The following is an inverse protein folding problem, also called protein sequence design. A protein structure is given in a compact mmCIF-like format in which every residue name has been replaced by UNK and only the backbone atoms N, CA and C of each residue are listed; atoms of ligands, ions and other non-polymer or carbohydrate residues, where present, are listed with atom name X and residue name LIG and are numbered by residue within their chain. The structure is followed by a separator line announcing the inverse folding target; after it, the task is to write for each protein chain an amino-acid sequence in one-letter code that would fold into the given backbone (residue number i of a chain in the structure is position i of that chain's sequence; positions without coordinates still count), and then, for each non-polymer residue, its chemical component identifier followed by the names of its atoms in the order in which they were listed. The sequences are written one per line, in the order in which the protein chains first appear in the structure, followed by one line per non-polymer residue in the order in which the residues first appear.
data_IF_615045118619
#
_entry.id   IF_615045118619
#
_cell.length_a   1.000
_cell.length_b   1.000
_cell.length_c   1.000
_cell.angle_alpha   90.00
_cell.angle_beta   90.00
_cell.angle_gamma   90.00
#
_symmetry.space_group_name_H-M   'P 1'
#
loop_
_entity.id
_entity.type
_entity.pdbx_description
1 polymer ?
#
# COMPACT_ATOMS: atom_id res chain seq x y z
N UNK A 1 39.08 -32.01 95.63
CA UNK A 1 37.95 -31.57 96.73
C UNK A 1 36.47 -32.23 96.46
N UNK A 2 36.24 -32.87 97.35
CA UNK A 2 35.38 -33.34 97.47
C UNK A 2 33.63 -32.96 97.08
N UNK A 3 32.85 -33.68 96.70
CA UNK A 3 31.62 -33.86 96.97
C UNK A 3 30.57 -32.74 97.48
N UNK A 4 29.43 -32.02 96.97
CA UNK A 4 28.66 -31.67 97.77
C UNK A 4 27.17 -31.26 96.84
N UNK A 5 26.63 -32.52 96.37
CA UNK A 5 25.33 -32.27 95.61
C UNK A 5 24.84 -33.74 95.85
N UNK A 6 25.35 -34.64 96.94
CA UNK A 6 23.83 -35.81 97.83
C UNK A 6 23.10 -35.09 98.36
N UNK A 7 21.57 -35.12 98.61
CA UNK A 7 20.79 -34.60 99.05
C UNK A 7 19.23 -33.44 98.45
N UNK A 8 18.43 -33.67 98.05
CA UNK A 8 17.33 -33.56 97.30
C UNK A 8 16.75 -33.70 96.96
N UNK A 9 16.17 -35.55 96.90
CA UNK A 9 15.03 -36.15 96.56
C UNK A 9 13.84 -36.42 97.20
N UNK A 10 13.39 -34.97 97.83
CA UNK A 10 11.91 -34.62 98.25
C UNK A 10 10.84 -34.45 97.89
N UNK A 11 10.65 -35.14 96.38
CA UNK A 11 9.37 -35.09 95.84
C UNK A 11 8.43 -35.72 96.66
N UNK A 12 7.49 -34.97 97.26
CA UNK A 12 6.38 -35.47 98.12
C UNK A 12 5.49 -36.71 96.60
N UNK A 13 5.62 -37.81 96.66
CA UNK A 13 4.81 -38.54 96.33
C UNK A 13 3.33 -37.98 95.88
N UNK A 14 2.87 -37.19 95.29
CA UNK A 14 1.27 -36.60 94.90
C UNK A 14 0.34 -38.04 94.60
N UNK A 15 -0.43 -38.41 95.56
CA UNK A 15 -1.11 -39.23 95.24
C UNK A 15 -2.02 -38.99 93.71
N UNK A 16 -1.69 -39.95 93.25
CA UNK A 16 -2.21 -40.09 91.77
C UNK A 16 -4.30 -40.08 91.70
N UNK A 17 -5.18 -39.25 92.11
CA UNK A 17 -6.24 -38.86 91.71
C UNK A 17 -6.36 -39.88 90.34
N UNK A 18 -7.78 -40.24 90.90
CA UNK A 18 -8.17 -41.26 89.53
C UNK A 18 -8.72 -40.30 88.30
N UNK A 19 -8.03 -40.27 87.09
CA UNK A 19 -8.74 -39.73 86.20
C UNK A 19 -10.08 -39.86 85.90
N UNK A 20 -10.91 -38.70 86.64
CA UNK A 20 -12.02 -38.35 86.27
C UNK A 20 -12.28 -38.42 85.19
N UNK A 21 -12.90 -39.63 83.93
CA UNK A 21 -13.37 -39.38 82.35
C UNK A 21 -14.23 -38.41 82.58
N UNK A 22 -14.16 -37.24 81.91
CA UNK A 22 -15.49 -36.20 80.98
C UNK A 22 -15.45 -36.91 79.95
N UNK A 23 -16.70 -37.07 79.29
CA UNK A 23 -16.80 -37.30 77.91
C UNK A 23 -16.20 -36.22 77.13
N UNK A 24 -15.42 -36.11 76.25
CA UNK A 24 -14.97 -34.71 75.69
C UNK A 24 -15.77 -34.59 74.69
N UNK A 25 -16.30 -33.51 74.18
CA UNK A 25 -17.01 -33.57 72.75
C UNK A 25 -16.08 -33.72 71.50
N UNK A 26 -16.95 -34.44 71.10
CA UNK A 26 -16.35 -34.82 69.49
C UNK A 26 -15.55 -33.90 68.49
N UNK A 27 -14.70 -33.24 69.30
CA UNK A 27 -13.65 -31.70 68.40
C UNK A 27 -13.26 -32.75 67.23
N UNK A 28 -12.68 -34.02 67.10
CA UNK A 28 -11.76 -34.33 66.24
C UNK A 28 -12.84 -34.90 65.14
N UNK A 29 -13.94 -34.75 64.75
CA UNK A 29 -15.11 -34.85 64.01
C UNK A 29 -14.90 -33.45 63.09
N UNK A 30 -15.16 -32.13 63.67
CA UNK A 30 -15.37 -31.46 63.34
C UNK A 30 -14.03 -30.41 63.06
N UNK A 31 -12.99 -31.13 63.19
CA UNK A 31 -11.63 -30.78 62.24
C UNK A 31 -11.34 -31.25 61.02
N UNK A 32 -12.00 -32.31 60.81
CA UNK A 32 -11.79 -32.80 59.47
C UNK A 32 -13.09 -32.25 58.61
N UNK A 33 -14.02 -32.23 59.02
CA UNK A 33 -14.61 -31.51 58.53
C UNK A 33 -14.84 -30.22 57.65
N UNK A 34 -14.12 -29.09 58.79
CA UNK A 34 -13.72 -28.12 58.50
C UNK A 34 -12.65 -28.56 57.68
N UNK A 35 -11.32 -29.05 57.71
CA UNK A 35 -10.83 -29.27 56.74
C UNK A 35 -10.88 -29.52 55.69
N UNK A 36 -12.05 -30.53 55.16
CA UNK A 36 -12.45 -30.86 53.77
C UNK A 36 -13.50 -29.79 53.43
N UNK A 37 -14.10 -28.96 53.95
CA UNK A 37 -14.96 -27.70 53.35
C UNK A 37 -13.68 -26.93 52.99
N UNK A 38 -12.68 -26.66 53.64
CA UNK A 38 -11.19 -25.78 53.20
C UNK A 38 -11.05 -26.34 51.94
N UNK A 39 -10.63 -27.40 51.78
CA UNK A 39 -10.09 -28.40 50.36
C UNK A 39 -11.17 -27.77 49.47
N UNK A 40 -12.24 -28.16 49.53
CA UNK A 40 -12.93 -27.43 48.73
C UNK A 40 -13.08 -26.21 48.32
N UNK A 41 -13.25 -25.44 49.12
CA UNK A 41 -13.25 -23.59 49.05
C UNK A 41 -12.08 -23.33 48.31
N UNK A 42 -10.89 -23.99 48.54
CA UNK A 42 -9.36 -24.13 47.43
C UNK A 42 -9.67 -24.53 46.36
N UNK A 43 -10.29 -25.41 45.96
CA UNK A 43 -10.64 -26.18 44.73
C UNK A 43 -11.35 -24.93 44.06
N UNK A 44 -12.71 -24.71 44.41
CA UNK A 44 -13.35 -23.74 44.06
C UNK A 44 -12.69 -22.35 43.45
N UNK A 45 -12.11 -22.34 44.36
CA UNK A 45 -11.07 -20.67 44.22
C UNK A 45 -10.37 -21.11 42.91
N UNK A 46 -9.62 -21.67 42.83
CA UNK A 46 -8.86 -22.10 42.03
C UNK A 46 -9.76 -22.27 40.37
N UNK A 47 -10.64 -22.92 40.01
CA UNK A 47 -11.56 -22.94 39.33
C UNK A 47 -11.85 -21.42 38.71
N UNK A 48 -12.30 -20.95 39.89
CA UNK A 48 -12.73 -19.62 39.42
C UNK A 48 -11.50 -18.62 38.73
N UNK A 49 -10.16 -18.75 39.34
CA UNK A 49 -9.23 -18.41 38.68
C UNK A 49 -8.84 -18.48 37.05
N UNK A 50 -8.90 -19.97 37.49
CA UNK A 50 -8.80 -20.73 36.01
C UNK A 50 -9.83 -20.25 34.44
N UNK A 51 -10.78 -19.68 35.43
CA UNK A 51 -12.06 -19.39 34.58
C UNK A 51 -11.85 -17.61 33.81
N UNK A 52 -11.76 -17.04 35.10
CA UNK A 52 -11.03 -15.54 34.83
C UNK A 52 -10.01 -15.27 33.76
N UNK A 53 -8.98 -16.45 33.71
CA UNK A 53 -7.85 -16.11 32.92
C UNK A 53 -7.86 -16.32 31.34
N UNK A 54 -8.61 -17.56 31.26
CA UNK A 54 -9.06 -18.34 30.33
C UNK A 54 -10.15 -17.27 29.52
N UNK A 55 -11.01 -17.11 29.82
CA UNK A 55 -11.77 -15.79 29.31
C UNK A 55 -11.04 -14.55 29.03
N UNK A 56 -10.01 -14.25 29.45
CA UNK A 56 -9.31 -13.30 29.28
C UNK A 56 -8.63 -13.31 27.91
N UNK A 57 -8.28 -14.60 27.95
CA UNK A 57 -7.27 -14.81 26.66
C UNK A 57 -8.22 -15.03 25.48
N UNK A 58 -9.19 -15.83 25.46
CA UNK A 58 -10.49 -15.81 24.60
C UNK A 58 -10.73 -14.18 23.87
N UNK A 59 -11.05 -13.39 24.78
CA UNK A 59 -11.30 -12.08 24.73
C UNK A 59 -10.02 -11.59 23.51
N UNK A 60 -8.92 -11.78 24.51
CA UNK A 60 -7.47 -11.44 23.58
C UNK A 60 -7.15 -11.87 21.95
N UNK A 61 -7.88 -12.79 22.15
CA UNK A 61 -7.51 -13.89 20.78
C UNK A 61 -8.75 -13.25 19.77
N UNK A 62 -9.92 -13.09 19.96
CA UNK A 62 -11.21 -12.33 19.31
C UNK A 62 -10.64 -11.14 18.48
N UNK A 63 -10.23 -9.82 19.63
CA UNK A 63 -9.86 -8.91 19.38
C UNK A 63 -8.44 -9.00 18.59
N UNK A 64 -7.46 -9.59 19.08
CA UNK A 64 -6.94 -9.54 17.61
C UNK A 64 -6.90 -10.33 16.53
N UNK A 65 -7.82 -10.90 16.25
CA UNK A 65 -8.81 -11.30 15.01
C UNK A 65 -9.66 -9.94 14.32
N UNK A 66 -10.27 -9.48 15.38
CA UNK A 66 -11.06 -8.64 14.68
C UNK A 66 -10.12 -7.30 14.12
N UNK A 67 -8.73 -7.13 15.05
CA UNK A 67 -7.81 -6.33 14.85
C UNK A 67 -7.18 -6.71 13.18
N UNK A 68 -6.60 -7.86 13.14
CA UNK A 68 -6.37 -8.32 11.84
C UNK A 68 -6.89 -7.77 10.49
N UNK A 69 -8.52 -7.86 10.98
CA UNK A 69 -9.39 -8.02 9.82
C UNK A 69 -9.74 -6.61 9.36
N UNK A 70 -9.97 -5.69 10.39
CA UNK A 70 -9.56 -4.41 10.29
C UNK A 70 -8.42 -3.67 9.64
N UNK A 71 -7.08 -4.34 10.53
CA UNK A 71 -6.10 -3.84 9.62
C UNK A 71 -6.02 -3.84 8.16
N UNK A 72 -6.51 -5.02 7.36
CA UNK A 72 -6.55 -5.28 6.11
C UNK A 72 -7.53 -4.87 5.36
N UNK A 73 -8.84 -4.27 6.02
CA UNK A 73 -9.57 -3.30 5.21
C UNK A 73 -8.98 -1.96 5.04
N UNK A 74 -8.34 -1.30 6.11
CA UNK A 74 -7.85 -0.53 6.02
C UNK A 74 -6.99 0.05 4.89
N UNK A 75 -5.69 -0.98 4.83
CA UNK A 75 -4.77 -1.76 3.62
C UNK A 75 -5.51 -1.09 2.59
N UNK A 76 -6.55 -2.13 2.22
CA UNK A 76 -7.20 -2.17 1.19
C UNK A 76 -7.92 -0.69 0.73
N UNK A 77 -8.39 -0.18 1.67
CA UNK A 77 -9.38 0.78 1.30
C UNK A 77 -7.71 1.90 0.66
N UNK A 78 -6.76 2.54 1.89
CA UNK A 78 -5.32 2.68 1.47
C UNK A 78 -5.29 2.97 -0.48
N UNK A 79 -5.07 1.21 -0.18
CA UNK A 79 -4.50 0.78 -1.69
C UNK A 79 -5.33 1.35 -3.28
N UNK A 80 -6.77 1.33 -2.81
CA UNK A 80 -7.54 1.44 -3.58
C UNK A 80 -7.76 3.09 -3.85
N UNK A 81 -7.15 4.13 -2.60
CA UNK A 81 -7.34 5.52 -2.95
C UNK A 81 -5.87 5.69 -3.67
N UNK A 82 -4.83 5.05 -3.21
CA UNK A 82 -3.48 5.73 -4.08
C UNK A 82 -3.85 5.14 -5.96
N UNK A 83 -4.26 4.13 -6.07
CA UNK A 83 -4.81 3.40 -6.98
C UNK A 83 -5.44 4.81 -7.92
N UNK A 84 -6.16 5.51 -7.20
CA UNK A 84 -7.51 6.32 -7.97
C UNK A 84 -7.04 7.33 -8.11
N UNK A 85 -5.95 8.12 -6.94
CA UNK A 85 -4.95 9.44 -7.45
C UNK A 85 -3.83 8.94 -8.60
N UNK A 86 -2.83 8.07 -8.59
CA UNK A 86 -2.33 8.01 -9.53
C UNK A 86 -3.18 7.80 -10.77
N UNK A 87 -4.48 7.09 -11.65
CA UNK A 87 -5.35 6.98 -12.16
C UNK A 87 -5.87 8.84 -12.90
N UNK A 88 -6.01 9.97 -11.61
CA UNK A 88 -6.16 10.85 -11.76
C UNK A 88 -4.80 11.84 -11.99
N UNK A 89 -3.79 11.38 -11.84
CA UNK A 89 -2.79 12.14 -12.43
C UNK A 89 -2.07 11.88 -13.68
N UNK A 90 -2.47 10.80 -13.84
CA UNK A 90 -2.55 10.45 -15.33
C UNK A 90 -3.57 10.93 -16.08
N UNK A 91 -4.83 10.51 -15.90
CA UNK A 91 -5.51 11.39 -16.28
C UNK A 91 -5.01 12.84 -16.70
N UNK A 92 -4.61 14.18 -15.67
CA UNK A 92 -4.13 15.40 -15.56
C UNK A 92 -2.85 15.20 -17.06
N UNK A 93 -2.25 13.81 -16.84
CA UNK A 93 -1.15 14.32 -18.19
C UNK A 93 -1.56 14.06 -19.26
N UNK A 94 -2.39 13.10 -19.65
CA UNK A 94 -3.07 12.88 -20.95
C UNK A 94 -4.00 13.98 -21.11
N UNK A 95 -4.46 14.84 -20.60
CA UNK A 95 -5.23 16.27 -21.01
C UNK A 95 -4.46 17.27 -20.77
N UNK A 96 -3.34 17.11 -20.84
CA UNK A 96 -1.84 17.99 -21.01
C UNK A 96 -1.65 17.51 -22.26
N UNK A 97 -1.34 16.61 -22.32
CA UNK A 97 -1.05 16.05 -24.11
C UNK A 97 -1.91 16.56 -25.01
N UNK A 98 -3.02 16.26 -24.85
CA UNK A 98 -4.07 16.12 -25.76
C UNK A 98 -4.23 18.25 -25.74
N UNK A 99 -3.74 18.63 -25.47
CA UNK A 99 -3.48 20.04 -25.51
C UNK A 99 -2.71 20.59 -26.38
N UNK A 100 -1.44 19.82 -25.71
CA UNK A 100 -0.13 20.26 -26.43
C UNK A 100 -0.48 19.61 -27.85
N UNK A 101 -1.04 18.51 -28.54
CA UNK A 101 -1.09 18.14 -29.43
C UNK A 101 -2.25 18.70 -30.50
N UNK A 102 -3.67 19.59 -30.22
CA UNK A 102 -3.80 20.47 -30.30
C UNK A 102 -3.31 21.62 -30.60
N UNK A 103 -2.70 22.40 -29.60
CA UNK A 103 -1.70 23.19 -30.30
C UNK A 103 -0.96 23.56 -31.30
N UNK A 104 -0.43 21.75 -31.75
CA UNK A 104 0.67 21.42 -32.69
C UNK A 104 -0.02 21.37 -34.17
N UNK A 105 -1.08 20.86 -34.06
CA UNK A 105 -2.31 20.75 -35.30
C UNK A 105 -2.56 22.34 -35.66
N UNK A 106 -2.70 23.29 -34.43
CA UNK A 106 -3.04 24.62 -34.75
C UNK A 106 -1.56 24.97 -36.11
N UNK A 107 -0.07 25.10 -35.08
CA UNK A 107 0.56 25.65 -35.77
C UNK A 107 0.81 24.35 -36.96
N UNK A 108 0.63 23.30 -36.95
CA UNK A 108 0.93 23.17 -38.71
C UNK A 108 -0.13 23.16 -39.63
N UNK A 109 -1.14 23.79 -39.20
CA UNK A 109 -2.34 24.53 -39.99
C UNK A 109 -1.65 25.66 -40.60
N UNK A 110 -1.35 26.84 -39.45
CA UNK A 110 -0.87 28.23 -40.13
C UNK A 110 0.59 27.33 -41.16
N UNK A 111 1.42 26.69 -40.73
CA UNK A 111 2.42 26.37 -41.43
C UNK A 111 1.86 25.96 -42.84
N UNK A 112 0.73 25.29 -42.92
CA UNK A 112 0.25 24.80 -44.29
C UNK A 112 -0.91 26.21 -44.71
N UNK A 113 -1.21 27.15 -43.99
CA UNK A 113 -1.76 28.26 -44.99
C UNK A 113 -0.67 28.90 -45.58
N UNK A 114 0.62 29.13 -44.47
CA UNK A 114 1.82 29.69 -44.86
C UNK A 114 2.02 29.43 -46.33
N UNK A 115 2.53 27.98 -46.26
CA UNK A 115 2.96 27.48 -47.10
C UNK A 115 2.14 27.65 -48.47
N UNK A 116 0.85 27.44 -48.19
CA UNK A 116 0.32 27.44 -49.58
C UNK A 116 -0.37 28.64 -50.09
N UNK A 117 -0.07 29.79 -49.27
CA UNK A 117 0.18 30.94 -49.86
C UNK A 117 1.29 31.55 -50.37
N UNK A 118 2.67 30.96 -49.70
CA UNK A 118 4.03 31.28 -50.65
C UNK A 118 4.15 30.28 -52.08
N UNK A 119 3.58 29.17 -51.61
CA UNK A 119 3.52 28.24 -52.86
C UNK A 119 2.52 28.96 -53.97
N UNK A 120 1.46 29.14 -53.36
CA UNK A 120 0.73 29.76 -54.50
C UNK A 120 1.46 30.36 -55.70
N UNK A 121 1.33 29.29 -56.93
CA UNK A 121 2.00 30.02 -58.10
C UNK A 121 1.40 31.17 -58.73
N UNK A 122 0.45 31.76 -58.04
CA UNK A 122 -0.18 33.15 -58.46
C UNK A 122 1.26 34.35 -58.05
N UNK A 123 1.56 34.12 -56.61
CA UNK A 123 2.32 34.88 -56.50
C UNK A 123 3.57 35.13 -56.71
N UNK A 124 4.05 33.85 -56.90
CA UNK A 124 5.33 33.15 -57.66
C UNK A 124 4.89 34.01 -59.36
N UNK A 125 4.23 33.89 -59.85
CA UNK A 125 4.02 34.29 -61.44
C UNK A 125 3.66 35.86 -61.16
N UNK A 126 3.02 36.71 -60.45
CA UNK A 126 3.11 37.92 -60.47
C UNK A 126 4.31 38.68 -60.03
N UNK A 127 4.99 38.04 -59.10
CA UNK A 127 6.41 38.63 -58.77
C UNK A 127 7.89 38.19 -60.20
N UNK A 128 7.38 37.33 -60.85
CA UNK A 128 8.11 36.91 -62.15
C UNK A 128 7.39 38.19 -63.10
N UNK A 129 6.60 38.68 -63.46
CA UNK A 129 6.04 39.70 -64.51
C UNK A 129 6.47 40.55 -63.64
N UNK A 130 6.63 41.08 -62.67
CA UNK A 130 6.47 42.26 -62.02
C UNK A 130 7.63 42.84 -61.78
N UNK A 131 8.77 42.04 -61.44
CA UNK A 131 10.13 42.09 -60.83
C UNK A 131 10.78 41.75 -62.26
N UNK A 132 10.95 40.36 -62.56
CA UNK A 132 11.72 40.16 -64.06
C UNK A 132 10.94 40.31 -65.56
N UNK A 133 10.34 41.15 -65.23
CA UNK A 133 9.30 41.63 -66.93
C UNK A 133 9.06 40.37 -67.33
N UNK A 134 8.63 39.12 -66.94
CA UNK A 134 8.47 37.92 -67.79
C UNK A 134 7.36 37.78 -68.17
N UNK A 135 6.63 37.54 -69.45
CA UNK A 135 5.31 37.69 -69.93
C UNK A 135 4.82 36.03 -69.57
N UNK A 136 3.53 36.15 -69.51
CA UNK A 136 2.85 35.38 -68.68
C UNK A 136 2.64 34.26 -70.29
N UNK A 137 3.31 32.71 -69.77
CA UNK A 137 3.48 31.51 -70.72
C UNK A 137 2.34 31.31 -71.46
N UNK A 138 2.08 31.40 -73.06
CA UNK A 138 0.70 31.06 -73.65
C UNK A 138 0.29 29.44 -72.92
N UNK A 139 -1.32 29.49 -72.76
CA UNK A 139 -1.60 28.27 -72.70
C UNK A 139 -1.31 26.65 -73.33
N UNK A 140 -0.38 26.78 -74.49
CA UNK A 140 0.04 25.89 -75.35
C UNK A 140 1.50 25.57 -74.66
N UNK A 141 2.22 26.46 -73.60
CA UNK A 141 3.74 26.37 -73.44
C UNK A 141 3.39 25.46 -72.22
N UNK A 142 2.18 25.41 -71.57
CA UNK A 142 2.50 24.17 -70.59
C UNK A 142 2.41 22.74 -70.77
N UNK A 143 3.75 22.23 -70.50
CA UNK A 143 3.90 21.02 -70.36
C UNK A 143 3.54 20.22 -69.08
N UNK A 144 2.06 19.30 -69.16
CA UNK A 144 1.57 19.12 -67.88
C UNK A 144 2.78 17.56 -67.44
N UNK A 145 3.57 17.60 -66.84
CA UNK A 145 4.09 16.21 -66.09
C UNK A 145 3.25 15.47 -65.47
N UNK A 146 3.13 14.54 -66.36
CA UNK A 146 2.00 13.39 -65.58
C UNK A 146 2.74 12.97 -64.08
N UNK A 147 1.47 12.40 -62.82
CA UNK A 147 2.32 12.07 -61.56
C UNK A 147 3.08 10.95 -61.10
N UNK A 148 3.52 10.59 -62.84
CA UNK A 148 4.40 9.28 -61.75
C UNK A 148 5.70 9.87 -61.42
N UNK A 149 6.28 11.27 -61.64
CA UNK A 149 7.71 12.14 -61.02
C UNK A 149 7.36 12.21 -59.65
N UNK A 150 6.18 13.04 -58.98
CA UNK A 150 5.65 13.74 -57.35
C UNK A 150 6.19 12.63 -56.59
N UNK A 151 5.81 11.15 -57.36
CA UNK A 151 6.04 10.49 -55.85
C UNK A 151 7.49 9.84 -55.94
N UNK A 152 8.05 9.69 -56.78
CA UNK A 152 9.56 9.63 -56.46
C UNK A 152 10.72 10.93 -55.64
N UNK A 153 10.31 11.88 -55.86
CA UNK A 153 10.87 12.94 -55.15
C UNK A 153 9.71 12.94 -53.76
N UNK A 154 8.55 12.92 -53.46
CA UNK A 154 8.58 12.48 -52.29
C UNK A 154 8.60 11.80 -51.18
N UNK A 155 8.32 10.54 -52.07
CA UNK A 155 9.32 8.87 -51.39
C UNK A 155 10.65 9.26 -50.72
N UNK A 156 11.66 9.94 -51.51
CA UNK A 156 12.68 9.84 -51.54
C UNK A 156 12.83 11.02 -50.33
N UNK A 157 12.24 12.08 -50.24
CA UNK A 157 12.64 13.02 -48.87
C UNK A 157 11.78 12.07 -47.45
N UNK A 158 10.65 11.52 -47.68
CA UNK A 158 10.31 10.18 -46.46
C UNK A 158 11.05 9.21 -46.40
N UNK A 159 11.87 8.44 -47.03
CA UNK A 159 12.63 7.68 -47.24
C UNK A 159 14.38 8.39 -46.27
N UNK A 160 14.39 9.03 -46.61
CA UNK A 160 15.66 10.26 -45.66
C UNK A 160 14.64 10.30 -44.10
N UNK A 161 13.53 10.54 -43.97
CA UNK A 161 12.69 11.03 -42.73
C UNK A 161 12.74 9.77 -41.43
N UNK A 162 12.54 8.38 -42.49
CA UNK A 162 12.66 6.69 -41.81
C UNK A 162 13.91 6.95 -41.13
N UNK A 163 14.76 6.90 -41.63
CA UNK A 163 16.42 6.41 -41.26
C UNK A 163 16.45 7.32 -40.15
N UNK A 164 15.96 8.62 -39.63
CA UNK A 164 15.95 9.47 -38.33
C UNK A 164 15.50 8.51 -36.80
N UNK A 165 13.97 7.97 -37.53
CA UNK A 165 13.58 7.20 -36.19
C UNK A 165 14.53 6.04 -35.98
N UNK A 166 15.16 5.45 -36.52
CA UNK A 166 16.20 4.28 -35.48
C UNK A 166 16.99 5.69 -34.66
N UNK A 167 17.52 6.48 -34.82
CA UNK A 167 18.49 7.49 -33.91
C UNK A 167 17.77 7.70 -32.81
N UNK A 168 15.93 7.71 -33.33
CA UNK A 168 15.49 8.38 -31.86
C UNK A 168 14.93 7.06 -31.08
N UNK A 169 15.11 5.64 -31.21
CA UNK A 169 14.89 4.78 -30.49
C UNK A 169 15.31 4.48 -29.48
N UNK A 170 17.22 5.00 -30.52
CA UNK A 170 18.87 4.61 -29.67
C UNK A 170 19.04 5.45 -28.47
N UNK A 171 18.12 6.68 -28.31
CA UNK A 171 18.72 7.81 -27.68
C UNK A 171 17.58 7.43 -26.31
N UNK A 172 16.28 6.79 -26.84
CA UNK A 172 15.12 6.64 -25.59
C UNK A 172 16.08 4.88 -25.01
N UNK A 173 16.79 4.38 -25.61
CA UNK A 173 16.71 2.89 -25.02
C UNK A 173 17.95 2.84 -23.90
N UNK A 174 19.18 4.14 -23.76
CA UNK A 174 20.50 4.44 -23.40
C UNK A 174 19.94 5.21 -22.24
N UNK A 175 18.76 5.35 -21.45
CA UNK A 175 18.52 5.93 -20.39
C UNK A 175 17.68 5.91 -19.47
#
# INVERSE_FOLDING_TARGET
MKSRYEEGNLARQLHRMPAINYPMPDIEREKKEAKKARAQRLQYNETVRQDYYSAGKIRAKLLRRLFSVFLVVVVAAGFIAWRSAKIAEMSFYNTGLKRQIGEYEKENSIVYDQLASKTSLQAIEERATTALGMQKASSDALVYLGESSRTLGVLSALSSAIDNSEIIEQWVLER
#
